data_IF_385151192625
#
_entry.id   IF_385151192625
#
_cell.length_a   1.000
_cell.length_b   1.000
_cell.length_c   1.000
_cell.angle_alpha   90.00
_cell.angle_beta   90.00
_cell.angle_gamma   90.00
#
_symmetry.space_group_name_H-M   'P 1'
#
loop_
_entity.id
_entity.type
_entity.pdbx_description
1 polymer ?
#
# COMPACT_ATOMS: atom_id res chain seq x y z
N UNK A 1 -14.09 6.48 6.53
CA UNK A 1 -13.58 5.26 5.62
C UNK A 1 -14.62 4.39 5.56
N UNK A 2 -15.40 3.50 6.07
CA UNK A 2 -16.36 2.76 6.03
C UNK A 2 -17.70 2.69 5.24
N UNK A 3 -17.68 4.23 4.93
CA UNK A 3 -19.04 4.61 3.94
C UNK A 3 -18.07 4.51 2.63
N UNK A 4 -17.44 5.59 2.46
CA UNK A 4 -16.46 5.31 1.18
C UNK A 4 -16.02 4.26 0.35
N UNK A 5 -15.86 3.28 1.38
CA UNK A 5 -15.61 1.83 1.02
C UNK A 5 -16.56 0.89 0.87
N UNK A 6 -17.89 1.41 1.60
CA UNK A 6 -19.40 0.54 1.45
C UNK A 6 -18.89 -0.89 1.57
N UNK A 7 -18.05 -0.95 2.84
CA UNK A 7 -17.65 -2.37 3.24
C UNK A 7 -18.86 -2.90 3.78
N UNK A 8 -19.54 -3.84 4.27
CA UNK A 8 -20.32 -4.92 4.80
C UNK A 8 -20.00 -5.09 5.88
N UNK A 9 -20.82 -4.92 6.86
CA UNK A 9 -20.87 -5.15 8.64
C UNK A 9 -22.12 -5.78 8.80
N UNK A 10 -21.77 -6.98 9.35
CA UNK A 10 -23.20 -7.60 9.65
C UNK A 10 -24.40 -8.24 8.73
N UNK A 11 -24.30 -8.28 7.75
CA UNK A 11 -24.80 -8.41 6.50
C UNK A 11 -25.99 -7.34 5.90
N UNK A 12 -24.92 -5.93 6.68
CA UNK A 12 -25.44 -5.00 5.82
C UNK A 12 -24.46 -4.03 4.99
N UNK A 13 -24.53 -3.04 4.58
CA UNK A 13 -23.45 -2.43 3.41
C UNK A 13 -23.84 -0.94 4.42
N UNK A 14 -22.43 -0.57 5.10
CA UNK A 14 -21.89 0.89 5.42
C UNK A 14 -23.21 1.68 4.83
N UNK A 15 -23.58 2.29 3.95
CA UNK A 15 -24.57 3.25 3.36
C UNK A 15 -26.00 2.98 3.81
N UNK A 16 -26.17 1.76 3.91
CA UNK A 16 -28.10 1.47 4.91
C UNK A 16 -27.44 1.70 6.52
N UNK A 17 -26.43 1.78 7.03
CA UNK A 17 -26.62 2.19 8.49
C UNK A 17 -26.67 3.58 8.30
N UNK A 18 -26.37 4.13 7.82
CA UNK A 18 -26.97 5.89 7.81
C UNK A 18 -28.07 6.11 6.63
N UNK A 19 -28.91 5.16 6.25
CA UNK A 19 -29.59 5.50 5.10
C UNK A 19 -31.27 5.32 5.89
N UNK A 20 -31.26 3.97 6.56
CA UNK A 20 -32.60 2.77 6.67
C UNK A 20 -33.16 3.67 7.89
N UNK A 21 -32.39 4.48 8.48
CA UNK A 21 -32.59 4.57 10.20
C UNK A 21 -33.50 6.53 10.33
N UNK A 22 -33.27 6.84 9.17
CA UNK A 22 -33.52 8.09 9.13
C UNK A 22 -33.11 9.07 10.14
N UNK A 23 -31.64 8.50 10.24
CA UNK A 23 -30.95 9.71 10.69
C UNK A 23 -30.40 10.93 10.00
N UNK A 24 -30.76 10.87 8.93
CA UNK A 24 -30.03 11.89 7.62
C UNK A 24 -32.02 12.38 7.03
N UNK A 25 -32.00 13.34 7.62
CA UNK A 25 -33.14 14.19 6.84
C UNK A 25 -32.73 14.89 5.63
N UNK A 26 -31.79 15.62 5.22
CA UNK A 26 -31.45 16.26 4.41
C UNK A 26 -31.05 15.32 2.65
N UNK A 27 -32.30 15.43 2.19
CA UNK A 27 -31.97 14.59 0.90
C UNK A 27 -30.94 14.74 -0.18
N UNK A 28 -30.79 15.85 -0.21
CA UNK A 28 -29.04 16.17 -0.89
C UNK A 28 -28.19 15.18 -0.26
N UNK A 29 -27.69 15.58 0.97
CA UNK A 29 -26.77 15.02 1.79
C UNK A 29 -27.17 13.31 1.74
N UNK A 30 -28.41 12.92 1.77
CA UNK A 30 -28.74 11.51 1.35
C UNK A 30 -28.33 11.33 -0.08
N UNK A 31 -28.61 11.95 -1.35
CA UNK A 31 -28.28 11.63 -2.63
C UNK A 31 -26.54 11.58 -2.91
N UNK A 32 -25.65 12.30 -2.04
CA UNK A 32 -24.65 12.16 -2.15
C UNK A 32 -23.47 11.72 -1.72
N UNK A 33 -24.24 11.07 -0.39
CA UNK A 33 -23.42 9.72 -0.05
C UNK A 33 -23.97 8.06 -0.78
N UNK A 34 -24.93 8.20 -0.97
CA UNK A 34 -25.21 7.22 -1.97
C UNK A 34 -24.48 7.29 -3.26
N UNK A 35 -24.72 8.41 -3.88
CA UNK A 35 -23.53 8.26 -4.80
C UNK A 35 -22.15 8.07 -4.72
N UNK A 36 -21.54 8.64 -3.51
CA UNK A 36 -20.03 8.32 -2.96
C UNK A 36 -20.09 6.49 -2.67
N UNK A 37 -20.95 6.30 -2.41
CA UNK A 37 -20.96 5.04 -1.91
C UNK A 37 -20.81 3.50 -3.40
N UNK A 38 -21.39 4.65 -4.15
CA UNK A 38 -21.82 3.68 -5.58
C UNK A 38 -20.16 3.56 -6.55
N UNK A 39 -19.29 4.44 -6.02
CA UNK A 39 -17.95 4.78 -6.58
C UNK A 39 -17.06 3.54 -5.82
N UNK A 40 -16.52 3.01 -6.68
CA UNK A 40 -15.02 1.69 -6.17
C UNK A 40 -14.08 2.30 -5.51
N UNK A 41 -14.07 2.48 -4.43
CA UNK A 41 -13.31 3.19 -3.83
C UNK A 41 -12.14 2.43 -2.55
N UNK A 42 -11.06 2.41 -2.73
CA UNK A 42 -10.09 1.90 -1.68
C UNK A 42 -10.18 3.03 -0.84
N UNK A 43 -9.94 2.74 0.49
CA UNK A 43 -9.75 3.83 1.34
C UNK A 43 -8.77 3.81 2.52
N UNK A 44 -7.20 4.13 2.22
CA UNK A 44 -6.44 4.03 3.37
C UNK A 44 -6.75 4.81 4.90
N UNK A 45 -6.91 4.74 5.86
CA UNK A 45 -6.66 4.91 6.51
C UNK A 45 -5.83 5.04 8.05
N UNK A 46 -5.18 5.88 7.86
CA UNK A 46 -3.97 5.88 8.73
C UNK A 46 -3.68 7.50 9.86
N UNK A 47 -2.53 7.00 10.99
CA UNK A 47 -2.07 7.66 11.19
C UNK A 47 -1.09 8.11 11.47
N UNK A 48 -0.19 9.28 10.66
CA UNK A 48 0.78 9.37 10.31
C UNK A 48 2.09 8.70 10.91
N UNK A 49 1.61 9.66 12.13
CA UNK A 49 2.78 9.19 13.53
C UNK A 49 3.35 7.53 13.98
N UNK A 50 2.44 7.13 13.86
CA UNK A 50 2.15 5.61 14.34
C UNK A 50 2.97 5.03 13.13
N UNK A 51 2.80 5.76 11.53
CA UNK A 51 3.55 5.04 10.89
C UNK A 51 4.57 5.19 10.07
N UNK A 52 4.91 6.46 10.17
CA UNK A 52 6.49 7.20 10.11
C UNK A 52 7.39 6.29 11.11
N UNK A 53 9.00 5.98 11.10
CA UNK A 53 9.91 6.42 11.48
C UNK A 53 10.27 7.08 12.28
N UNK A 54 10.60 6.80 13.09
CA UNK A 54 11.07 7.96 13.93
C UNK A 54 12.53 8.65 13.75
N UNK A 55 12.62 9.04 12.86
CA UNK A 55 13.65 9.38 12.32
C UNK A 55 13.72 10.82 12.45
N UNK A 56 14.07 11.31 13.22
CA UNK A 56 14.01 12.67 13.97
C UNK A 56 13.60 14.11 12.72
N UNK A 57 13.55 13.76 12.06
CA UNK A 57 13.76 14.95 10.72
C UNK A 57 12.05 14.62 9.93
N UNK A 58 11.46 15.81 9.89
CA UNK A 58 10.38 15.93 9.32
C UNK A 58 10.83 16.52 8.18
N UNK A 59 10.09 15.86 6.90
CA UNK A 59 11.01 16.11 5.81
C UNK A 59 9.75 15.57 4.76
N UNK A 60 9.53 16.52 3.62
CA UNK A 60 8.57 15.92 2.56
C UNK A 60 8.71 14.55 2.04
N UNK A 61 10.46 14.04 1.98
CA UNK A 61 10.39 12.56 1.45
C UNK A 61 10.07 11.58 2.37
N UNK A 62 10.05 11.79 4.06
CA UNK A 62 9.61 11.30 4.96
C UNK A 62 8.09 10.93 4.52
N UNK A 63 7.04 12.26 4.89
CA UNK A 63 5.69 12.08 4.22
C UNK A 63 5.42 10.83 3.15
N UNK A 64 5.68 11.33 1.93
CA UNK A 64 5.65 10.61 0.66
C UNK A 64 6.29 9.38 1.04
N UNK A 65 7.33 8.63 1.98
CA UNK A 65 7.88 7.64 2.33
C UNK A 65 6.62 6.85 3.00
N UNK A 66 5.94 7.64 3.70
CA UNK A 66 4.47 6.96 4.86
C UNK A 66 3.51 6.58 3.98
N UNK A 67 3.03 7.29 2.92
CA UNK A 67 2.18 7.29 2.02
C UNK A 67 2.47 5.82 0.92
N UNK A 68 3.76 6.07 0.70
CA UNK A 68 4.04 4.90 0.04
C UNK A 68 4.35 3.14 0.91
N UNK A 69 4.32 3.61 2.05
CA UNK A 69 4.01 2.11 3.14
C UNK A 69 2.57 2.27 2.88
N UNK A 70 1.89 2.68 2.86
CA UNK A 70 0.38 2.31 3.36
C UNK A 70 -0.35 1.92 2.20
N UNK A 71 0.34 2.58 1.33
CA UNK A 71 -0.51 2.57 -0.11
C UNK A 71 0.23 0.80 -0.68
N UNK A 72 1.26 0.07 -0.34
CA UNK A 72 2.30 -0.99 -0.47
C UNK A 72 1.30 -1.75 0.47
N UNK A 73 0.90 -1.43 1.48
CA UNK A 73 0.29 -2.44 2.65
C UNK A 73 -1.05 -2.70 1.71
N UNK A 74 -1.64 -1.83 1.63
CA UNK A 74 -3.29 -2.12 1.31
C UNK A 74 -3.54 -2.83 -0.34
N UNK A 75 -2.00 -3.12 -0.72
CA UNK A 75 -2.08 -3.68 -1.78
C UNK A 75 -1.62 -5.19 -1.66
N UNK A 76 -1.39 -5.53 -0.36
CA UNK A 76 -0.73 -6.63 0.50
C UNK A 76 0.98 -6.97 0.25
N UNK A 77 1.28 -5.55 -0.67
CA UNK A 77 3.00 -5.78 -0.48
C UNK A 77 3.70 -5.65 0.81
N UNK A 78 4.85 -5.48 0.92
CA UNK A 78 6.20 -5.07 2.08
C UNK A 78 5.92 -3.65 1.83
N UNK A 79 5.73 -2.94 3.60
CA UNK A 79 5.44 -1.61 3.70
C UNK A 79 6.73 -1.50 4.31
N UNK A 80 7.55 -1.69 4.50
CA UNK A 80 9.22 -2.02 5.15
C UNK A 80 9.56 -1.63 4.66
N UNK A 81 9.85 -2.03 3.22
CA UNK A 81 11.08 -2.34 2.70
C UNK A 81 10.53 -1.95 0.98
N UNK A 82 11.11 -0.62 0.78
CA UNK A 82 9.50 -0.61 -1.16
C UNK A 82 10.15 -1.24 -2.10
N UNK A 83 11.57 -1.90 -1.68
CA UNK A 83 12.11 -2.62 -3.13
C UNK A 83 11.41 -3.74 -3.08
N UNK A 84 11.63 -4.51 -1.43
CA UNK A 84 10.77 -5.57 -1.76
C UNK A 84 9.57 -5.62 -2.34
N UNK A 85 8.45 -4.42 -1.78
CA UNK A 85 7.06 -4.30 -2.65
C UNK A 85 7.59 -4.21 -4.23
N UNK A 86 8.62 -3.20 -4.88
CA UNK A 86 8.79 -3.33 -6.28
C UNK A 86 8.62 -4.15 -6.43
N UNK A 87 9.40 -5.82 -6.40
CA UNK A 87 9.30 -7.01 -7.09
C UNK A 87 8.18 -7.75 -6.76
N UNK A 88 7.58 -7.77 -5.51
CA UNK A 88 6.01 -7.96 -5.19
C UNK A 88 4.93 -7.75 -6.58
N UNK A 89 5.09 -6.20 -6.62
CA UNK A 89 4.07 -5.94 -7.85
C UNK A 89 4.58 -5.83 -8.95
N UNK A 90 5.77 -6.14 -9.23
CA UNK A 90 6.01 -6.63 -10.53
C UNK A 90 5.89 -8.14 -11.05
N UNK A 91 5.54 -9.13 -9.67
CA UNK A 91 5.60 -10.40 -9.83
C UNK A 91 3.95 -10.51 -10.33
N UNK A 92 3.43 -9.61 -9.31
CA UNK A 92 1.95 -9.56 -9.58
C UNK A 92 1.25 -9.43 -10.52
N UNK A 93 1.88 -7.89 -11.37
CA UNK A 93 1.79 -7.69 -12.60
C UNK A 93 1.92 -8.74 -13.60
N UNK A 94 3.26 -9.26 -13.51
CA UNK A 94 3.43 -10.87 -14.50
C UNK A 94 2.74 -11.77 -14.41
N UNK A 95 1.49 -12.05 -12.74
CA UNK A 95 0.76 -13.08 -12.52
C UNK A 95 1.46 -14.19 -12.18
N UNK A 96 3.11 -13.78 -11.32
CA UNK A 96 3.66 -15.19 -11.12
C UNK A 96 3.60 -15.13 -9.15
N UNK A 97 3.30 -13.63 -8.59
CA UNK A 97 3.13 -13.37 -7.11
C UNK A 97 2.98 -14.84 -6.35
N UNK A 98 1.84 -14.98 -6.34
CA UNK A 98 1.28 -16.67 -5.88
C UNK A 98 2.10 -17.97 -6.15
N UNK A 99 2.28 -17.95 -7.52
CA UNK A 99 3.50 -18.97 -7.94
C UNK A 99 4.69 -18.75 -6.89
N UNK A 100 5.02 -17.44 -6.68
CA UNK A 100 6.67 -17.18 -5.91
C UNK A 100 6.30 -17.44 -4.49
N UNK A 101 5.25 -16.71 -4.10
CA UNK A 101 4.93 -17.28 -2.37
C UNK A 101 5.31 -18.45 -2.14
N UNK A 102 4.41 -19.54 -3.00
CA UNK A 102 4.32 -20.87 -2.54
C UNK A 102 5.52 -21.44 -2.61
N UNK A 103 6.37 -21.02 -4.04
CA UNK A 103 8.13 -22.05 -3.63
C UNK A 103 8.55 -21.60 -2.88
N UNK A 104 8.89 -20.15 -2.55
CA UNK A 104 9.50 -19.37 -1.32
C UNK A 104 9.35 -20.11 -0.09
N UNK A 105 7.77 -20.43 0.32
CA UNK A 105 7.45 -21.13 1.19
C UNK A 105 7.99 -22.65 1.49
N UNK A 106 8.20 -23.33 0.49
CA UNK A 106 8.74 -24.63 0.10
C UNK A 106 10.19 -24.78 0.02
N UNK A 107 11.06 -23.52 0.03
CA UNK A 107 12.30 -23.34 -0.03
C UNK A 107 12.82 -22.70 1.54
N UNK A 108 12.39 -22.18 1.79
CA UNK A 108 12.71 -21.38 3.11
C UNK A 108 11.48 -21.95 4.11
N UNK A 109 10.65 -22.68 4.29
CA UNK A 109 9.93 -23.07 4.98
C UNK A 109 8.67 -22.86 6.09
N UNK A 110 8.97 -21.12 5.42
CA UNK A 110 8.31 -20.28 6.08
C UNK A 110 7.40 -19.31 5.22
N UNK A 111 6.41 -18.78 5.40
CA UNK A 111 5.23 -17.96 4.57
C UNK A 111 6.23 -16.96 4.20
N UNK A 112 5.75 -15.93 2.74
CA UNK A 112 6.76 -15.02 2.22
C UNK A 112 6.46 -13.89 3.51
N UNK A 113 5.36 -13.46 3.74
CA UNK A 113 5.12 -12.57 4.37
C UNK A 113 5.24 -12.29 5.84
N UNK A 114 5.64 -13.43 6.53
CA UNK A 114 6.21 -13.35 7.44
C UNK A 114 8.07 -13.36 7.18
N UNK A 115 8.41 -13.78 6.73
CA UNK A 115 10.17 -14.52 6.25
C UNK A 115 9.96 -12.90 5.58
N UNK A 116 9.72 -12.09 4.99
CA UNK A 116 10.14 -10.69 4.22
C UNK A 116 10.49 -9.89 4.84
N UNK A 117 9.63 -9.86 6.55
CA UNK A 117 10.29 -9.29 7.52
C UNK A 117 12.06 -9.43 8.03
N UNK A 118 12.55 -9.94 7.91
CA UNK A 118 14.18 -10.52 7.83
C UNK A 118 14.47 -10.92 6.73
N UNK A 119 14.34 -10.38 5.54
CA UNK A 119 14.92 -10.01 4.21
C UNK A 119 16.44 -10.95 4.28
N UNK A 120 17.45 -10.13 4.85
CA UNK A 120 18.29 -10.16 5.15
C UNK A 120 19.04 -11.81 5.78
N UNK A 121 18.27 -12.64 6.17
CA UNK A 121 18.82 -13.78 6.34
C UNK A 121 17.75 -14.85 5.33
N UNK A 122 16.97 -13.92 4.41
CA UNK A 122 16.17 -15.10 3.64
C UNK A 122 16.84 -14.88 2.08
N UNK A 123 17.71 -14.14 1.89
CA UNK A 123 17.94 -13.59 0.42
C UNK A 123 18.70 -15.11 -0.76
N UNK A 124 19.37 -16.17 0.25
CA UNK A 124 19.28 -17.18 -0.63
C UNK A 124 18.40 -17.58 -0.92
N UNK A 125 17.09 -17.87 -0.40
CA UNK A 125 15.86 -18.37 -1.17
C UNK A 125 15.56 -17.34 -2.05
N UNK A 126 15.18 -16.24 -1.54
CA UNK A 126 14.84 -15.10 -2.72
C UNK A 126 15.59 -15.72 -4.14
N UNK A 127 17.12 -15.57 -3.67
CA UNK A 127 17.72 -15.60 -5.24
C UNK A 127 17.53 -17.11 -5.90
N UNK A 128 17.60 -18.19 -5.02
CA UNK A 128 17.04 -19.40 -5.48
C UNK A 128 15.47 -19.62 -6.31
N UNK A 129 14.49 -19.08 -5.95
CA UNK A 129 13.44 -18.71 -5.82
C UNK A 129 12.72 -18.37 -7.07
N UNK A 130 13.56 -17.00 -7.47
CA UNK A 130 13.66 -16.00 -8.81
C UNK A 130 14.06 -16.75 -9.67
N UNK A 131 15.46 -17.58 -9.54
CA UNK A 131 16.30 -18.08 -11.00
C UNK A 131 15.20 -19.25 -10.97
N UNK A 132 14.77 -20.18 -10.56
CA UNK A 132 14.61 -21.44 -10.44
C UNK A 132 12.36 -21.61 -11.25
N UNK A 133 12.09 -19.98 -10.96
CA UNK A 133 10.86 -19.40 -12.05
C UNK A 133 11.56 -18.87 -13.53
N UNK A 134 12.92 -18.58 -13.45
CA UNK A 134 13.34 -17.98 -14.76
C UNK A 134 13.10 -16.57 -14.80
N UNK A 135 12.33 -16.00 -13.59
CA UNK A 135 12.02 -14.96 -13.20
C UNK A 135 13.58 -13.69 -13.98
N UNK A 136 14.55 -13.75 -12.94
CA UNK A 136 16.01 -13.63 -13.12
C UNK A 136 17.12 -14.34 -13.13
N UNK A 137 18.24 -14.32 -13.71
CA UNK A 137 19.11 -15.01 -13.79
C UNK A 137 19.71 -14.82 -12.35
N UNK A 138 20.49 -15.87 -11.57
CA UNK A 138 21.04 -15.94 -10.91
C UNK A 138 21.75 -15.24 -10.30
N UNK A 139 22.55 -14.10 -11.00
CA UNK A 139 23.66 -13.16 -10.74
C UNK A 139 22.48 -11.76 -10.85
N UNK A 140 21.63 -11.56 -11.56
CA UNK A 140 20.56 -10.39 -11.74
C UNK A 140 19.96 -10.82 -10.38
N UNK A 141 19.32 -11.42 -9.73
CA UNK A 141 18.62 -12.06 -8.48
C UNK A 141 19.87 -11.32 -7.20
N UNK A 142 21.11 -11.86 -6.86
CA UNK A 142 21.89 -11.49 -6.14
C UNK A 142 21.98 -9.99 -5.91
N UNK A 143 22.65 -9.30 -7.45
CA UNK A 143 22.57 -7.75 -7.26
C UNK A 143 21.32 -7.16 -6.80
N UNK A 144 20.26 -7.88 -7.58
CA UNK A 144 18.84 -7.11 -6.41
C UNK A 144 18.63 -7.48 -5.28
N UNK A 145 19.20 -8.39 -4.42
CA UNK A 145 18.67 -8.30 -3.25
C UNK A 145 20.05 -7.49 -2.30
N UNK A 146 21.09 -7.53 -2.87
CA UNK A 146 22.18 -6.23 -2.73
C UNK A 146 21.31 -5.15 -2.45
N UNK A 147 20.81 -4.83 -3.52
CA UNK A 147 20.57 -3.29 -4.01
C UNK A 147 19.17 -2.99 -2.82
N UNK A 148 18.46 -4.09 -2.47
CA UNK A 148 17.62 -4.24 -1.42
C UNK A 148 17.73 -3.52 -0.24
N UNK A 149 18.50 -3.42 0.07
CA UNK A 149 19.25 -3.04 1.31
C UNK A 149 19.66 -1.62 1.54
N UNK A 150 19.61 -0.96 0.70
CA UNK A 150 20.26 0.57 -0.11
C UNK A 150 19.01 1.28 0.13
N UNK A 151 19.18 2.50 0.95
CA UNK A 151 18.49 3.27 0.99
C UNK A 151 17.63 3.40 -0.19
N UNK A 152 16.42 3.79 0.00
CA UNK A 152 15.12 3.89 -0.85
C UNK A 152 14.39 5.09 -0.74
N UNK A 153 14.74 5.94 -2.07
CA UNK A 153 13.98 7.24 -1.58
C UNK A 153 13.11 7.30 -3.41
N UNK A 154 11.90 8.17 -3.15
CA UNK A 154 10.87 8.03 -3.84
C UNK A 154 10.94 10.06 -4.34
N UNK A 155 10.21 10.19 -5.45
CA UNK A 155 9.59 11.53 -5.62
C UNK A 155 7.83 11.49 -5.59
N UNK A 156 7.42 12.31 -5.51
CA UNK A 156 6.28 12.53 -5.23
C UNK A 156 5.81 12.30 -6.52
N UNK A 157 6.18 12.70 -7.72
CA UNK A 157 5.66 12.46 -9.00
C UNK A 157 5.68 10.93 -9.48
N UNK A 158 6.77 10.21 -9.30
CA UNK A 158 6.73 8.80 -8.80
C UNK A 158 6.18 8.18 -8.15
N UNK A 159 5.51 8.25 -7.25
CA UNK A 159 4.86 7.82 -6.27
C UNK A 159 3.22 8.19 -7.10
N UNK A 160 2.98 9.26 -7.24
CA UNK A 160 1.46 9.57 -7.88
C UNK A 160 1.39 9.01 -9.24
N UNK A 161 2.63 8.63 -10.44
CA UNK A 161 2.75 7.35 -11.06
C UNK A 161 2.10 6.31 -10.64
N UNK A 162 2.79 5.56 -9.57
CA UNK A 162 2.43 4.19 -8.66
C UNK A 162 0.83 4.49 -8.65
N UNK A 163 0.41 5.38 -7.98
CA UNK A 163 -1.08 5.34 -7.71
C UNK A 163 -2.03 5.50 -8.97
N UNK A 164 -1.44 6.27 -9.80
CA UNK A 164 -2.46 6.37 -11.10
C UNK A 164 -2.22 5.17 -11.92
N UNK A 165 -1.46 4.06 -11.95
CA UNK A 165 -0.95 3.43 -12.83
C UNK A 165 -2.01 2.14 -11.98
N UNK A 166 -2.15 2.06 -10.30
CA UNK A 166 -2.90 1.03 -10.03
C UNK A 166 -4.17 1.15 -9.85
N UNK A 167 -4.95 2.59 -10.11
CA UNK A 167 -6.43 3.31 -10.53
C UNK A 167 -6.68 2.96 -11.87
N UNK A 168 -5.92 3.30 -12.73
CA UNK A 168 -6.08 3.20 -14.22
C UNK A 168 -6.69 1.47 -14.64
N UNK A 169 -5.59 -0.02 -13.51
CA UNK A 169 -5.40 -0.88 -13.83
C UNK A 169 -6.92 -1.75 -13.13
N UNK A 170 -7.55 -0.80 -12.18
CA UNK A 170 -8.83 -1.03 -10.68
C UNK A 170 -10.13 -0.70 -12.01
N UNK A 171 -9.19 0.22 -13.07
CA UNK A 171 -11.15 0.67 -14.05
C UNK A 171 -11.27 2.53 -13.78
N UNK A 172 -11.91 2.84 -14.72
CA UNK A 172 -11.94 3.99 -15.15
C UNK A 172 -12.92 5.11 -13.54
N UNK A 173 -13.98 4.22 -12.82
CA UNK A 173 -14.49 4.78 -11.98
C UNK A 173 -13.56 4.92 -10.89
N UNK A 174 -12.54 4.17 -10.65
CA UNK A 174 -11.79 3.61 -9.20
C UNK A 174 -11.36 4.86 -8.45
N UNK A 175 -11.57 5.12 -7.59
CA UNK A 175 -11.15 6.26 -6.34
C UNK A 175 -9.88 5.13 -5.43
N UNK A 176 -8.93 5.86 -5.10
CA UNK A 176 -7.83 5.93 -3.78
C UNK A 176 -8.27 6.95 -3.01
N UNK A 177 -8.33 6.70 -1.66
CA UNK A 177 -9.22 7.95 -0.67
C UNK A 177 -7.62 7.74 0.63
N UNK A 178 -6.96 8.54 0.66
CA UNK A 178 -6.26 8.40 2.00
C UNK A 178 -6.78 9.50 2.57
N UNK A 179 -7.17 8.74 4.39
CA UNK A 179 -7.54 9.29 5.47
C UNK A 179 -6.50 9.72 6.22
N UNK A 180 -5.56 10.87 6.51
CA UNK A 180 -4.60 10.41 7.63
C UNK A 180 -5.15 11.54 8.82
N UNK A 181 -4.67 10.98 9.90
CA UNK A 181 -4.95 11.20 10.88
C UNK A 181 -4.19 11.86 11.44
N UNK A 182 -4.04 12.59 12.40
CA UNK A 182 -2.85 13.40 13.14
C UNK A 182 -1.78 14.21 12.54
N UNK A 183 -1.83 14.58 11.44
CA UNK A 183 -1.08 15.03 9.95
C UNK A 183 -0.68 16.78 10.39
N UNK A 184 -1.62 17.30 11.47
CA UNK A 184 -0.83 18.93 11.95
C UNK A 184 -0.22 18.43 13.13
N UNK A 185 0.03 17.76 13.83
CA UNK A 185 1.18 17.31 14.68
C UNK A 185 1.94 17.31 14.37
N UNK A 186 2.12 16.29 13.22
CA UNK A 186 3.37 15.61 12.44
C UNK A 186 3.92 16.70 11.60
N UNK A 187 3.28 17.94 10.94
CA UNK A 187 3.85 18.88 10.29
C UNK A 187 4.50 20.09 11.45
N UNK A 188 3.97 20.32 12.64
CA UNK A 188 4.56 20.85 13.75
C UNK A 188 4.66 22.42 13.11
N UNK A 189 5.46 23.19 13.63
CA UNK A 189 5.84 24.26 13.25
C UNK A 189 6.61 24.80 11.77
N UNK A 190 6.90 23.14 11.14
CA UNK A 190 7.63 23.88 9.70
C UNK A 190 6.92 24.55 8.63
N UNK A 191 7.12 25.44 8.52
CA UNK A 191 6.27 26.66 7.68
C UNK A 191 6.72 25.76 6.37
N UNK A 192 7.76 25.26 5.94
CA UNK A 192 7.62 24.47 4.68
C UNK A 192 6.98 23.29 4.29
N UNK A 193 6.55 23.02 5.49
CA UNK A 193 5.94 21.76 4.99
C UNK A 193 4.23 22.32 5.13
N UNK A 194 4.10 23.37 5.36
CA UNK A 194 2.64 23.98 5.13
C UNK A 194 2.18 24.45 4.14
N UNK A 195 3.52 24.81 3.10
CA UNK A 195 3.08 25.41 2.07
C UNK A 195 3.25 24.35 0.75
#
# INVERSE_FOLDING_TARGET
SYLLANKEVDGKTAIRYFTDDGKIKDNVVLADMKLAADIPTDVVLFNIDSKGEMTGKQSKDAIVSVFLKVFNEMQGFCGSMPFLADLERKLSEEGLYDTFQSRFEEASSSPWKEARNEFDFNQDDVVKVLSDMEFMSVEAARNWCEKATEPYAISIERFAQLVKTYIEKKGKNHHVVFLVDEIGQYIGDDSKLML
#
